data_IF_485298069956
#
_entry.id   IF_485298069956
#
_cell.length_a   1.000
_cell.length_b   1.000
_cell.length_c   1.000
_cell.angle_alpha   90.00
_cell.angle_beta   90.00
_cell.angle_gamma   90.00
#
_symmetry.space_group_name_H-M   'P 1'
#
loop_
_entity.id
_entity.type
_entity.pdbx_description
1 polymer ?
#
# COMPACT_ATOMS: atom_id res chain seq x y z
N UNK A 1 13.77 23.09 1.08
CA UNK A 1 12.28 23.53 1.36
C UNK A 1 12.73 24.76 0.15
N UNK A 2 12.17 24.93 -0.93
CA UNK A 2 11.21 26.18 -1.47
C UNK A 2 10.74 25.72 -3.10
N UNK A 3 10.72 24.65 -3.56
CA UNK A 3 9.99 24.34 -4.80
C UNK A 3 9.06 23.77 -4.24
N UNK A 4 7.89 24.27 -4.43
CA UNK A 4 6.25 23.86 -3.88
C UNK A 4 6.04 24.47 -5.29
N UNK A 5 6.52 24.11 -6.19
CA UNK A 5 5.49 23.97 -7.47
C UNK A 5 4.22 23.14 -7.37
N UNK A 6 3.27 23.64 -6.83
CA UNK A 6 1.79 22.94 -6.89
C UNK A 6 1.36 22.81 -8.48
N UNK A 7 1.69 22.28 -8.92
CA UNK A 7 0.77 21.70 -10.41
C UNK A 7 -0.62 22.53 -10.45
N UNK A 8 -0.23 23.47 -10.43
CA UNK A 8 -1.99 24.59 -11.10
C UNK A 8 -2.16 23.51 -12.46
N UNK A 9 -2.93 22.30 -12.10
CA UNK A 9 -3.96 21.61 -12.50
C UNK A 9 -4.81 23.02 -12.77
N UNK A 10 -4.74 23.46 -14.27
CA UNK A 10 -5.50 24.55 -14.56
C UNK A 10 -6.92 23.93 -15.06
N UNK A 11 -7.71 23.74 -13.82
CA UNK A 11 -8.63 22.81 -14.41
C UNK A 11 -9.62 23.76 -14.48
N UNK A 12 -10.32 23.86 -16.36
CA UNK A 12 -11.06 24.64 -16.47
C UNK A 12 -12.45 24.27 -15.63
N UNK A 13 -12.78 25.48 -14.74
CA UNK A 13 -14.14 25.69 -13.85
C UNK A 13 -14.67 26.37 -15.27
N UNK A 14 -15.43 25.28 -15.93
CA UNK A 14 -16.46 25.23 -16.55
C UNK A 14 -17.72 24.77 -15.98
N UNK A 15 -18.36 26.06 -14.96
CA UNK A 15 -19.74 26.03 -14.95
C UNK A 15 -20.56 25.95 -15.96
N UNK A 16 -21.35 24.84 -15.83
CA UNK A 16 -22.68 24.69 -16.40
C UNK A 16 -23.56 23.78 -15.47
N UNK A 17 -24.13 25.01 -15.01
CA UNK A 17 -25.40 24.40 -14.24
C UNK A 17 -26.64 23.60 -14.88
N UNK A 18 -27.49 22.80 -13.93
CA UNK A 18 -28.07 22.38 -13.93
C UNK A 18 -28.57 20.73 -14.68
N UNK A 19 -28.88 19.97 -13.87
CA UNK A 19 -30.56 19.57 -13.81
C UNK A 19 -30.44 18.46 -12.24
N UNK A 20 -31.54 19.03 -11.48
CA UNK A 20 -32.41 17.99 -10.50
C UNK A 20 -32.58 16.74 -11.39
N UNK A 21 -32.36 15.60 -11.27
CA UNK A 21 -33.13 14.37 -11.24
C UNK A 21 -32.91 12.97 -10.12
N UNK A 22 -34.09 12.83 -9.16
CA UNK A 22 -33.83 12.09 -8.28
C UNK A 22 -33.56 10.70 -8.94
N UNK A 23 -32.87 10.04 -9.14
CA UNK A 23 -33.73 8.23 -8.67
C UNK A 23 -32.65 7.51 -8.10
N UNK A 24 -32.91 6.74 -6.78
CA UNK A 24 -33.02 6.05 -6.96
C UNK A 24 -31.73 4.63 -6.76
N UNK A 25 -31.27 3.46 -6.20
CA UNK A 25 -31.25 2.34 -6.16
C UNK A 25 -29.83 2.11 -7.55
N UNK A 26 -28.71 1.30 -7.13
CA UNK A 26 -28.59 -0.14 -6.87
C UNK A 26 -26.92 -0.04 -6.46
N UNK A 27 -27.06 -1.23 -5.35
CA UNK A 27 -25.89 -1.87 -5.28
C UNK A 27 -25.71 -2.41 -6.64
N UNK A 28 -23.91 -2.17 -7.15
CA UNK A 28 -23.32 -3.64 -7.29
C UNK A 28 -22.06 -3.23 -6.75
N UNK A 29 -21.50 -4.92 -6.40
CA UNK A 29 -20.19 -4.86 -6.02
C UNK A 29 -19.56 -5.27 -6.72
N UNK A 30 -18.58 -4.29 -7.44
CA UNK A 30 -17.17 -4.71 -7.86
C UNK A 30 -15.95 -4.32 -7.74
N UNK A 31 -16.01 -6.16 -6.62
CA UNK A 31 -14.76 -6.86 -6.62
C UNK A 31 -13.60 -6.95 -7.51
N UNK A 32 -12.68 -5.76 -7.48
CA UNK A 32 -11.29 -5.74 -8.40
C UNK A 32 -10.66 -6.13 -7.68
N UNK A 33 -10.14 -6.99 -7.65
CA UNK A 33 -9.38 -8.15 -6.54
C UNK A 33 -7.90 -7.79 -7.47
N UNK A 34 -7.48 -7.16 -7.93
CA UNK A 34 -6.27 -6.77 -8.52
C UNK A 34 -5.05 -6.57 -8.22
N UNK A 35 -4.65 -8.04 -8.13
CA UNK A 35 -3.71 -8.94 -7.25
C UNK A 35 -2.27 -8.35 -8.34
N UNK A 36 -1.86 -7.31 -8.14
CA UNK A 36 -0.63 -6.74 -8.40
C UNK A 36 0.51 -7.04 -7.30
N UNK A 37 1.65 -8.23 -7.15
CA UNK A 37 2.25 -8.66 -6.45
C UNK A 37 3.29 -8.18 -7.24
N UNK A 38 3.62 -6.87 -7.29
CA UNK A 38 5.19 -6.36 -7.69
C UNK A 38 5.82 -6.52 -6.23
N UNK A 39 6.78 -7.75 -6.49
CA UNK A 39 7.83 -8.15 -5.81
C UNK A 39 9.00 -7.33 -6.24
N UNK A 40 9.21 -6.13 -6.31
CA UNK A 40 10.23 -4.93 -6.40
C UNK A 40 11.14 -5.41 -5.53
N UNK A 41 11.83 -6.17 -5.24
CA UNK A 41 13.23 -6.06 -4.10
C UNK A 41 14.07 -4.94 -4.48
N UNK A 42 13.82 -4.15 -4.25
CA UNK A 42 14.70 -2.47 -3.75
C UNK A 42 15.78 -2.52 -3.20
N UNK A 43 16.58 -3.10 -4.04
CA UNK A 43 17.36 -3.05 -3.04
C UNK A 43 18.30 -1.41 -3.17
N UNK A 44 17.84 -0.49 -2.47
CA UNK A 44 17.95 0.29 -1.56
C UNK A 44 19.54 1.06 -2.20
N UNK A 45 20.07 1.43 -3.21
CA UNK A 45 21.15 1.48 -3.78
C UNK A 45 21.13 3.14 -2.79
N UNK A 46 22.34 3.49 -2.44
CA UNK A 46 22.63 5.04 -1.52
C UNK A 46 22.01 5.97 -2.52
N UNK A 47 20.66 6.80 -2.22
CA UNK A 47 20.63 8.18 -2.82
C UNK A 47 21.30 8.98 -2.71
N UNK A 48 22.54 9.53 -3.64
CA UNK A 48 23.45 10.42 -3.46
C UNK A 48 22.56 11.49 -3.37
N UNK A 49 22.45 11.84 -1.58
CA UNK A 49 21.73 13.23 -1.60
C UNK A 49 22.02 14.79 -2.37
N UNK A 50 21.34 15.15 -3.20
CA UNK A 50 22.04 16.20 -3.97
C UNK A 50 22.36 17.46 -2.69
N UNK A 51 21.92 17.02 -1.39
CA UNK A 51 22.31 17.94 -0.87
C UNK A 51 23.48 17.31 0.98
N UNK A 52 24.59 16.55 -0.05
CA UNK A 52 25.76 17.02 0.35
C UNK A 52 25.90 18.66 0.31
N UNK A 53 25.77 19.64 0.77
CA UNK A 53 26.11 20.85 1.25
C UNK A 53 27.48 20.87 1.36
N UNK A 54 28.43 21.42 0.91
CA UNK A 54 29.81 21.01 1.15
C UNK A 54 29.80 22.32 2.50
N UNK A 55 29.94 21.70 3.44
CA UNK A 55 30.31 21.99 5.43
C UNK A 55 30.85 23.64 4.66
N UNK A 56 31.69 23.48 4.07
CA UNK A 56 32.43 24.82 3.89
C UNK A 56 32.30 26.40 3.67
N UNK A 57 30.72 25.65 2.56
CA UNK A 57 30.10 27.44 2.79
C UNK A 57 29.10 28.60 3.68
N UNK A 58 29.31 26.95 4.53
CA UNK A 58 28.04 28.07 5.77
C UNK A 58 28.77 28.09 7.18
N UNK A 59 30.33 27.62 6.99
CA UNK A 59 31.13 27.41 8.62
C UNK A 59 31.25 29.02 8.86
N UNK A 60 31.11 30.01 7.58
CA UNK A 60 32.11 31.60 8.54
C UNK A 60 30.79 32.35 8.11
N UNK A 61 29.12 31.96 8.26
CA UNK A 61 27.94 33.04 8.35
C UNK A 61 27.65 33.43 9.73
N UNK A 62 27.66 34.27 10.55
CA UNK A 62 27.09 34.18 11.60
C UNK A 62 25.74 34.14 11.67
N UNK A 63 24.78 34.25 10.84
CA UNK A 63 23.78 34.12 10.87
C UNK A 63 22.83 33.18 9.88
N UNK A 64 22.19 32.52 10.46
CA UNK A 64 21.46 31.14 10.02
C UNK A 64 20.74 31.57 8.46
N UNK A 65 20.17 32.72 8.55
CA UNK A 65 19.32 32.98 7.52
C UNK A 65 20.44 33.04 6.17
N UNK A 66 21.38 33.30 6.41
CA UNK A 66 22.47 33.28 5.42
C UNK A 66 22.44 31.71 4.38
N UNK A 67 22.86 30.64 4.72
CA UNK A 67 22.90 29.60 4.89
C UNK A 67 21.26 29.18 3.91
N UNK A 68 20.24 29.34 4.48
CA UNK A 68 19.04 29.08 3.69
C UNK A 68 19.44 29.54 2.53
N UNK A 69 19.30 30.86 2.14
CA UNK A 69 19.46 31.52 1.11
C UNK A 69 20.44 30.92 0.16
N UNK A 70 21.41 30.32 0.81
CA UNK A 70 22.22 29.72 -0.44
C UNK A 70 22.31 28.35 -0.84
N UNK A 71 21.50 27.62 0.09
CA UNK A 71 20.58 26.49 -0.48
C UNK A 71 19.61 26.34 -1.17
N UNK A 72 19.35 27.36 -0.78
CA UNK A 72 18.15 27.44 -2.11
C UNK A 72 18.79 28.23 -3.42
N UNK A 73 19.83 29.30 -3.42
CA UNK A 73 20.48 29.45 -4.55
C UNK A 73 21.22 28.14 -4.88
N UNK A 74 21.15 26.91 -4.63
CA UNK A 74 22.14 25.98 -5.14
C UNK A 74 20.88 25.22 -6.39
N UNK A 75 20.27 25.38 -6.05
CA UNK A 75 18.82 24.63 -6.79
C UNK A 75 18.73 25.02 -7.65
N UNK A 76 18.69 26.45 -8.02
CA UNK A 76 18.23 27.67 -8.93
C UNK A 76 18.74 27.70 -10.03
N UNK A 77 18.47 27.54 -11.12
CA UNK A 77 18.78 27.94 -12.74
C UNK A 77 19.00 29.18 -12.85
N UNK A 78 19.89 30.08 -12.31
CA UNK A 78 20.44 31.22 -12.68
C UNK A 78 20.43 31.54 -14.36
N UNK A 79 20.19 31.04 -14.94
CA UNK A 79 20.19 31.11 -16.60
C UNK A 79 18.57 31.08 -16.93
N UNK A 80 18.37 31.18 -16.01
CA UNK A 80 16.53 31.40 -17.15
C UNK A 80 16.12 32.88 -16.46
N UNK A 81 15.04 33.44 -17.00
CA UNK A 81 14.34 34.68 -16.57
C UNK A 81 13.31 33.71 -15.68
N UNK A 82 13.57 34.68 -14.76
CA UNK A 82 12.08 34.50 -13.73
C UNK A 82 11.20 35.07 -13.41
N UNK A 83 11.19 36.35 -14.73
CA UNK A 83 9.54 36.56 -15.51
C UNK A 83 9.05 36.09 -16.71
N UNK A 84 9.52 34.95 -17.17
CA UNK A 84 8.85 34.17 -18.34
C UNK A 84 8.46 32.68 -18.08
N UNK A 85 9.39 32.02 -17.29
CA UNK A 85 9.67 30.70 -16.60
C UNK A 85 10.29 30.63 -15.50
N UNK A 86 9.63 31.09 -14.58
CA UNK A 86 9.62 31.41 -12.75
C UNK A 86 10.34 29.53 -12.49
N UNK A 87 9.65 28.51 -13.08
CA UNK A 87 9.75 27.32 -12.39
C UNK A 87 11.03 26.33 -13.01
N UNK A 88 11.73 27.23 -14.18
CA UNK A 88 13.10 26.64 -14.38
C UNK A 88 13.62 27.60 -13.77
N UNK A 89 13.76 28.40 -13.75
CA UNK A 89 14.60 29.21 -12.51
C UNK A 89 14.49 29.27 -11.36
N UNK A 90 13.46 28.56 -10.96
CA UNK A 90 13.51 28.09 -9.38
C UNK A 90 14.09 26.93 -8.61
N UNK A 91 13.63 25.97 -9.77
CA UNK A 91 13.67 24.37 -9.82
C UNK A 91 14.87 23.91 -10.89
N UNK A 92 15.21 24.75 -12.21
CA UNK A 92 15.66 24.07 -13.11
C UNK A 92 16.42 22.79 -13.06
N UNK A 93 17.46 23.26 -11.95
CA UNK A 93 18.44 22.45 -12.02
C UNK A 93 18.14 21.45 -10.96
N UNK A 94 17.49 21.63 -9.87
CA UNK A 94 16.88 20.38 -9.15
C UNK A 94 16.33 19.14 -10.05
N UNK A 95 15.35 19.87 -11.50
CA UNK A 95 14.72 18.87 -12.57
C UNK A 95 15.96 18.02 -13.18
N UNK A 96 16.92 18.87 -13.57
CA UNK A 96 18.20 18.29 -14.21
C UNK A 96 19.08 17.18 -13.32
N UNK A 97 19.00 17.63 -12.16
CA UNK A 97 20.34 16.71 -11.40
C UNK A 97 19.22 15.91 -10.65
N UNK A 98 18.12 15.86 -10.48
CA UNK A 98 17.26 14.57 -9.59
C UNK A 98 17.26 13.75 -10.56
N UNK A 99 17.24 12.38 -9.22
CA UNK A 99 17.53 10.88 -10.28
C UNK A 99 16.14 10.41 -9.64
N UNK A 100 15.33 9.68 -9.96
CA UNK A 100 14.20 9.42 -9.45
C UNK A 100 14.53 7.73 -9.21
N UNK A 101 13.94 7.48 -7.96
CA UNK A 101 14.45 6.38 -6.66
C UNK A 101 14.12 5.34 -7.86
N UNK A 102 14.95 4.21 -7.40
CA UNK A 102 14.07 2.82 -7.55
C UNK A 102 12.62 2.53 -7.31
N UNK A 103 11.60 2.34 -8.37
CA UNK A 103 10.42 2.15 -8.03
C UNK A 103 9.69 3.16 -7.67
N UNK A 104 10.26 4.52 -7.94
CA UNK A 104 9.77 6.49 -7.45
C UNK A 104 9.32 6.32 -9.23
N UNK A 105 8.01 7.07 -9.14
CA UNK A 105 7.15 7.80 -10.20
C UNK A 105 7.39 9.02 -10.03
N UNK A 106 7.82 10.13 -8.98
CA UNK A 106 7.75 11.31 -8.48
C UNK A 106 8.75 11.67 -7.19
N UNK A 107 9.52 12.47 -7.67
CA UNK A 107 10.38 13.34 -6.88
C UNK A 107 9.80 14.72 -6.55
N UNK A 108 9.15 15.29 -5.16
CA UNK A 108 9.52 16.31 -4.58
C UNK A 108 10.12 16.71 -3.36
N UNK A 109 10.45 17.79 -3.40
CA UNK A 109 11.36 17.92 -2.01
C UNK A 109 10.69 17.73 -0.77
N UNK A 110 9.39 16.62 -0.61
CA UNK A 110 9.10 16.06 0.49
C UNK A 110 9.40 14.65 0.18
N UNK A 111 9.46 13.90 -0.83
CA UNK A 111 10.30 12.94 -0.94
C UNK A 111 11.41 12.77 -0.28
N UNK A 112 12.50 13.70 -1.47
CA UNK A 112 14.07 13.94 -0.18
C UNK A 112 13.67 14.23 1.59
N UNK A 113 13.03 14.70 1.82
CA UNK A 113 12.93 15.29 3.53
C UNK A 113 12.09 13.84 4.11
N UNK A 114 11.11 13.10 3.64
CA UNK A 114 10.90 11.99 3.94
C UNK A 114 11.78 10.54 4.26
N UNK A 115 12.38 10.51 2.82
CA UNK A 115 13.65 9.57 3.38
C UNK A 115 14.58 9.78 3.51
N UNK A 116 14.93 11.01 4.02
CA UNK A 116 15.61 11.36 4.82
C UNK A 116 15.88 10.66 6.37
N UNK A 117 14.03 11.32 6.69
CA UNK A 117 13.67 10.98 8.04
C UNK A 117 13.54 9.73 8.23
N UNK A 118 13.18 8.76 7.04
CA UNK A 118 12.85 7.50 6.86
C UNK A 118 14.46 6.74 7.38
N UNK A 119 15.42 7.02 6.81
CA UNK A 119 16.40 6.77 7.02
C UNK A 119 16.84 6.53 8.61
N UNK A 120 16.89 8.03 9.37
CA UNK A 120 17.44 7.95 10.78
C UNK A 120 16.48 7.41 11.83
N UNK A 121 15.46 7.12 11.04
CA UNK A 121 14.60 6.18 12.06
C UNK A 121 14.49 5.43 11.86
N UNK A 122 14.39 4.59 10.84
CA UNK A 122 15.21 3.30 10.49
C UNK A 122 16.67 2.50 11.11
N UNK A 123 17.59 3.57 10.94
CA UNK A 123 19.00 3.38 11.71
C UNK A 123 18.46 3.23 13.43
N UNK A 124 17.68 4.21 13.68
CA UNK A 124 17.28 4.21 15.76
C UNK A 124 16.46 2.55 15.83
N UNK A 125 15.56 2.65 14.78
CA UNK A 125 14.58 1.22 15.03
C UNK A 125 15.49 -0.26 14.95
N UNK A 126 16.52 0.10 14.05
CA UNK A 126 17.62 -1.26 14.01
C UNK A 126 18.37 -1.40 15.25
N UNK A 127 18.62 -0.23 15.90
CA UNK A 127 19.41 -0.65 16.99
C UNK A 127 19.19 -1.41 17.92
N UNK A 128 19.78 -2.20 18.92
CA UNK A 128 19.42 -2.92 19.71
C UNK A 128 18.52 -2.31 20.98
N UNK A 129 17.65 -3.25 21.15
CA UNK A 129 16.57 -2.54 22.62
C UNK A 129 17.20 -2.47 23.58
N UNK A 130 17.83 -1.31 24.27
CA UNK A 130 18.43 -0.87 25.76
C UNK A 130 17.54 -1.11 26.61
N UNK A 131 18.42 -1.16 27.94
CA UNK A 131 17.19 -1.63 28.95
C UNK A 131 16.88 -0.07 29.56
N UNK A 132 17.59 0.88 29.27
CA UNK A 132 16.84 2.32 29.13
C UNK A 132 15.86 2.90 28.10
N UNK A 133 15.30 1.97 27.34
CA UNK A 133 14.69 2.44 26.38
C UNK A 133 13.25 2.09 26.54
N UNK A 134 11.92 3.29 27.00
CA UNK A 134 11.01 3.13 26.96
C UNK A 134 10.23 2.51 26.26
N UNK A 135 8.54 1.96 26.77
CA UNK A 135 7.87 0.77 26.06
C UNK A 135 7.80 1.12 25.04
N UNK A 136 7.79 2.50 24.46
CA UNK A 136 7.24 2.80 23.51
C UNK A 136 8.48 2.65 22.12
N UNK A 137 9.61 2.81 22.89
CA UNK A 137 10.53 3.20 21.52
C UNK A 137 11.20 1.03 22.09
N UNK A 138 10.98 0.57 23.03
CA UNK A 138 11.36 -0.68 22.70
C UNK A 138 10.18 -1.39 21.71
N UNK A 139 8.98 -1.38 21.66
CA UNK A 139 7.88 -1.61 21.01
C UNK A 139 8.14 -1.81 19.27
N UNK A 140 8.54 -0.56 18.88
CA UNK A 140 8.86 -0.48 17.75
C UNK A 140 10.28 -1.22 16.76
N UNK A 141 10.58 -1.14 17.68
CA UNK A 141 12.51 -2.15 16.99
C UNK A 141 12.28 -3.22 17.45
N UNK A 142 11.50 -3.98 18.58
CA UNK A 142 10.71 -5.50 18.25
C UNK A 142 10.60 -6.22 17.16
N UNK A 143 9.70 -5.03 16.77
CA UNK A 143 8.58 -4.73 15.42
C UNK A 143 9.47 -5.13 14.36
N UNK A 144 10.45 -3.82 14.22
CA UNK A 144 10.92 -3.88 12.72
C UNK A 144 11.95 -5.22 12.81
N UNK A 145 12.33 -5.79 14.03
CA UNK A 145 13.65 -7.10 14.01
C UNK A 145 12.66 -7.73 13.59
N UNK A 146 11.31 -8.25 13.91
CA UNK A 146 10.75 -9.35 13.43
C UNK A 146 10.61 -9.11 11.69
N UNK A 147 10.31 -7.94 11.38
CA UNK A 147 9.72 -7.49 10.01
C UNK A 147 11.19 -7.91 8.94
N UNK A 148 12.51 -7.65 9.78
CA UNK A 148 13.90 -7.67 8.78
C UNK A 148 14.30 -8.98 9.01
N UNK A 149 13.54 -10.04 9.57
CA UNK A 149 14.47 -11.52 10.12
C UNK A 149 13.49 -12.39 9.45
N UNK A 150 14.11 -12.81 7.95
CA UNK A 150 13.64 -13.57 6.89
C UNK A 150 13.57 -14.36 7.66
N UNK A 151 14.23 -15.49 8.73
CA UNK A 151 13.50 -16.40 8.76
C UNK A 151 12.58 -16.88 9.72
N UNK A 152 11.79 -15.62 10.65
CA UNK A 152 10.71 -15.18 11.01
C UNK A 152 9.50 -15.59 10.08
N UNK A 153 9.69 -14.39 8.92
CA UNK A 153 9.19 -14.12 7.34
C UNK A 153 9.00 -15.71 7.13
N UNK A 154 9.98 -15.98 6.30
CA UNK A 154 9.71 -17.36 5.68
C UNK A 154 8.86 -18.39 6.73
N UNK A 155 9.29 -18.56 8.13
CA UNK A 155 8.08 -19.46 9.04
C UNK A 155 6.69 -19.14 8.99
N UNK A 156 6.47 -17.92 9.43
CA UNK A 156 5.07 -17.07 9.52
C UNK A 156 4.36 -17.41 7.88
N UNK A 157 4.54 -16.96 7.11
CA UNK A 157 4.42 -17.11 5.80
C UNK A 157 4.00 -18.56 5.66
N UNK A 158 5.20 -19.80 5.91
CA UNK A 158 4.53 -21.39 5.72
C UNK A 158 3.84 -21.85 6.00
N UNK A 159 3.52 -21.25 7.99
CA UNK A 159 2.68 -21.42 8.79
C UNK A 159 1.28 -20.50 8.41
N UNK A 160 1.51 -19.70 7.63
CA UNK A 160 -0.23 -18.78 7.26
C UNK A 160 -0.78 -19.52 6.01
N UNK A 161 0.10 -20.12 4.88
CA UNK A 161 -0.01 -21.00 3.97
C UNK A 161 -0.43 -21.99 4.56
N UNK A 162 0.20 -22.56 5.64
CA UNK A 162 -0.76 -24.27 5.96
C UNK A 162 -1.66 -23.73 6.94
N UNK A 163 -1.96 -23.11 7.60
CA UNK A 163 -3.26 -22.61 8.46
C UNK A 163 -4.63 -22.65 7.39
N UNK A 164 -4.31 -21.47 6.30
CA UNK A 164 -5.20 -21.37 5.21
C UNK A 164 -5.87 -22.55 4.20
N UNK A 165 -4.85 -23.19 4.00
CA UNK A 165 -4.65 -24.41 3.42
C UNK A 165 -5.99 -25.14 4.27
N UNK A 166 -5.55 -25.60 5.61
CA UNK A 166 -6.18 -26.27 6.74
C UNK A 166 -7.96 -25.70 6.43
N UNK A 167 -8.18 -24.34 6.72
CA UNK A 167 -9.51 -23.68 6.37
C UNK A 167 -10.13 -24.58 5.35
N UNK A 168 -9.65 -24.43 4.33
CA UNK A 168 -9.95 -24.94 2.80
C UNK A 168 -10.64 -25.72 2.91
N UNK A 169 -9.85 -27.04 3.43
CA UNK A 169 -9.75 -28.28 2.99
C UNK A 169 -11.24 -28.55 4.26
N UNK A 170 -11.20 -27.48 5.70
CA UNK A 170 -12.22 -28.09 6.41
C UNK A 170 -14.13 -27.62 5.74
N UNK A 171 -13.32 -26.37 5.16
CA UNK A 171 -14.72 -25.76 4.11
C UNK A 171 -15.06 -27.31 2.98
N UNK A 172 -14.42 -27.49 2.74
CA UNK A 172 -14.63 -28.41 1.13
C UNK A 172 -14.93 -29.89 1.87
N UNK A 173 -14.39 -30.27 2.81
CA UNK A 173 -15.25 -31.72 3.33
C UNK A 173 -16.18 -31.55 4.07
N UNK A 174 -16.53 -30.41 4.55
CA UNK A 174 -18.03 -30.21 5.14
C UNK A 174 -18.94 -30.59 4.20
N UNK A 175 -18.62 -29.50 2.78
CA UNK A 175 -19.59 -29.52 1.97
C UNK A 175 -19.91 -30.94 0.93
N UNK A 176 -18.38 -31.63 1.18
CA UNK A 176 -18.49 -33.11 -0.07
C UNK A 176 -20.22 -33.96 1.35
N UNK A 177 -19.28 -33.89 2.82
CA UNK A 177 -20.44 -34.65 3.47
C UNK A 177 -21.80 -33.64 4.07
N UNK A 178 -21.89 -32.84 4.16
CA UNK A 178 -23.69 -32.31 3.65
C UNK A 178 -24.02 -32.83 2.53
N UNK A 179 -23.65 -32.88 1.42
CA UNK A 179 -24.15 -33.43 0.08
C UNK A 179 -24.45 -35.05 -0.06
N UNK A 180 -23.30 -35.43 0.52
CA UNK A 180 -24.04 -36.80 0.39
C UNK A 180 -24.70 -37.76 1.56
N UNK A 181 -24.88 -36.56 2.79
CA UNK A 181 -26.06 -36.82 3.69
C UNK A 181 -27.54 -36.20 3.04
N UNK A 182 -27.36 -35.69 2.24
CA UNK A 182 -28.66 -35.14 1.46
C UNK A 182 -29.38 -36.02 0.57
N UNK A 183 -28.61 -36.48 -0.36
CA UNK A 183 -28.36 -37.42 -0.85
C UNK A 183 -28.93 -38.24 -0.59
N UNK A 184 -28.38 -39.31 0.01
CA UNK A 184 -28.99 -40.19 0.94
C UNK A 184 -30.35 -40.06 1.57
N UNK A 185 -30.66 -39.05 2.28
CA UNK A 185 -31.83 -38.47 2.41
C UNK A 185 -32.76 -38.73 2.05
N UNK A 186 -33.01 -37.77 0.49
CA UNK A 186 -33.82 -37.64 -0.57
C UNK A 186 -33.76 -38.81 -1.25
N UNK A 187 -32.92 -39.92 -1.42
CA UNK A 187 -33.46 -41.13 -2.14
C UNK A 187 -34.11 -42.26 -0.94
N UNK A 188 -33.66 -41.82 0.51
CA UNK A 188 -34.67 -42.24 1.29
C UNK A 188 -36.09 -42.42 1.23
N UNK A 189 -36.44 -41.12 1.42
CA UNK A 189 -37.85 -40.25 0.98
C UNK A 189 -38.87 -40.76 -0.04
N UNK A 190 -37.56 -40.81 -1.40
CA UNK A 190 -38.32 -41.28 -2.31
C UNK A 190 -38.66 -42.67 -2.36
N UNK A 191 -37.98 -43.56 -1.91
CA UNK A 191 -38.20 -45.05 -1.78
C UNK A 191 -39.19 -45.19 -0.96
N UNK A 192 -39.38 -44.75 0.33
CA UNK A 192 -40.57 -44.65 1.21
C UNK A 192 -42.00 -44.21 0.42
N UNK A 193 -41.95 -42.97 -0.39
CA UNK A 193 -42.93 -42.36 -0.91
C UNK A 193 -43.19 -43.31 -2.10
N UNK A 194 -42.41 -44.25 -3.06
CA UNK A 194 -43.26 -45.15 -3.85
C UNK A 194 -43.60 -46.28 -3.21
N UNK A 195 -43.00 -47.26 -1.99
CA UNK A 195 -43.57 -47.88 -1.41
C UNK A 195 -44.76 -47.75 -0.78
N UNK A 196 -45.52 -46.26 -0.34
CA UNK A 196 -46.54 -45.88 0.14
C UNK A 196 -47.43 -46.19 -0.95
N UNK A 197 -47.19 -45.75 -2.32
CA UNK A 197 -47.94 -45.40 -3.44
C UNK A 197 -48.36 -46.20 -3.79
N UNK A 198 -47.15 -47.72 -3.88
CA UNK A 198 -47.47 -49.07 -4.11
C UNK A 198 -48.61 -49.99 -3.58
N UNK A 199 -48.42 -49.37 -2.15
CA UNK A 199 -48.83 -49.90 -1.19
C UNK A 199 -50.69 -49.50 -1.42
N UNK A 200 -50.74 -48.40 -0.98
CA UNK A 200 -52.08 -47.99 -1.49
C UNK A 200 -53.03 -48.14 -2.62
N UNK A 201 -52.00 -48.61 -3.60
CA UNK A 201 -52.76 -48.80 -5.39
C UNK A 201 -53.06 -50.22 -5.23
N UNK A 202 -52.38 -51.18 -4.08
CA UNK A 202 -52.49 -52.49 -4.49
C UNK A 202 -53.92 -52.68 -3.37
N UNK A 203 -53.86 -52.09 -2.43
CA UNK A 203 -55.43 -51.81 -1.60
C UNK A 203 -56.49 -51.57 -1.84
N UNK A 204 -56.42 -49.91 -3.03
CA UNK A 204 -57.59 -50.23 -3.80
C UNK A 204 -58.20 -50.94 -4.89
N UNK A 205 -57.22 -51.82 -5.47
CA UNK A 205 -57.56 -52.68 -6.38
C UNK A 205 -58.27 -53.98 -5.77
N UNK A 206 -58.16 -54.00 -4.37
CA UNK A 206 -58.33 -55.12 -3.17
C UNK A 206 -60.33 -54.91 -2.80
N UNK A 207 -60.59 -53.51 -2.91
CA UNK A 207 -61.93 -53.03 -2.70
C UNK A 207 -63.03 -52.65 -3.49
#
# INVERSE_FOLDING_TARGET
MCCWCIHHDDGDDDDDDDDDDDDDDDDDDDDDDDGDNDDDDDHFSHVRSVTEVPSNGCDNSSTTSNCEAYVVSLQMNLSADPCVEFDEYACGRFYNEAQFLPGGSIITNYHLADSKALDVVSDILREDVKPTDLSYQTWPKIFMKSCLNEKYINFFILNFKLNFTIHNIRTSQLVVVVVEVVVVVVVVVVVVVVVVVVVVATLVEMV
#
